data_IF_413723392763
#
_entry.id   IF_413723392763
#
_cell.length_a   1.000
_cell.length_b   1.000
_cell.length_c   1.000
_cell.angle_alpha   90.00
_cell.angle_beta   90.00
_cell.angle_gamma   90.00
#
_symmetry.space_group_name_H-M   'P 1'
#
loop_
_entity.id
_entity.type
_entity.pdbx_description
1 polymer ?
#
# COMPACT_ATOMS: atom_id res chain seq x y z
N UNK A 1 68.68 -22.97 26.35
CA UNK A 1 66.76 -22.63 26.55
C UNK A 1 66.12 -24.06 26.24
N UNK A 2 65.34 -24.27 27.15
CA UNK A 2 64.10 -25.82 26.58
C UNK A 2 63.14 -24.85 25.89
N UNK A 3 62.85 -26.12 24.64
CA UNK A 3 61.98 -25.36 23.88
C UNK A 3 60.22 -25.43 24.19
N UNK A 4 59.93 -24.78 23.98
CA UNK A 4 58.47 -24.55 24.18
C UNK A 4 57.31 -25.79 23.96
N UNK A 5 56.52 -26.18 24.59
CA UNK A 5 55.33 -27.22 23.78
C UNK A 5 54.50 -26.33 23.18
N UNK A 6 53.67 -26.79 21.53
CA UNK A 6 52.99 -26.33 21.21
C UNK A 6 51.44 -26.20 22.32
N UNK A 7 51.27 -27.30 22.54
CA UNK A 7 49.93 -27.64 23.56
C UNK A 7 49.75 -26.41 24.49
N UNK A 8 50.81 -25.85 25.41
CA UNK A 8 50.90 -24.98 26.11
C UNK A 8 50.97 -23.12 25.40
N UNK A 9 51.45 -23.29 24.53
CA UNK A 9 51.26 -21.93 23.46
C UNK A 9 49.64 -21.63 23.36
N UNK A 10 48.45 -23.08 22.30
CA UNK A 10 47.30 -23.06 22.29
C UNK A 10 46.83 -22.46 24.00
N UNK A 11 47.15 -23.59 25.05
CA UNK A 11 46.12 -23.06 26.11
C UNK A 11 46.01 -21.70 26.43
N UNK A 12 48.01 -20.95 25.98
CA UNK A 12 47.61 -19.17 26.54
C UNK A 12 47.39 -18.66 25.31
N UNK A 13 46.73 -18.76 24.25
CA UNK A 13 46.32 -18.19 22.78
C UNK A 13 44.58 -18.74 23.89
N UNK A 14 43.88 -19.51 24.30
CA UNK A 14 42.87 -19.38 24.34
C UNK A 14 42.36 -18.55 25.81
N UNK A 15 43.26 -18.61 26.87
CA UNK A 15 43.08 -17.70 27.59
C UNK A 15 43.30 -16.13 27.11
N UNK A 16 44.13 -15.69 26.70
CA UNK A 16 44.31 -14.64 26.12
C UNK A 16 43.12 -14.13 25.16
N UNK A 17 42.66 -15.45 24.02
CA UNK A 17 41.04 -14.61 23.82
C UNK A 17 40.09 -14.80 24.76
N UNK A 18 40.23 -15.44 25.70
CA UNK A 18 39.12 -15.32 26.79
C UNK A 18 39.19 -13.88 27.61
N UNK A 19 40.40 -13.43 27.85
CA UNK A 19 40.66 -11.94 28.33
C UNK A 19 39.96 -11.00 27.57
N UNK A 20 40.57 -10.94 26.21
CA UNK A 20 40.03 -9.80 25.28
C UNK A 20 38.67 -10.02 24.44
N UNK A 21 38.08 -11.05 25.24
CA UNK A 21 36.42 -11.27 24.27
C UNK A 21 36.67 -11.73 22.43
N UNK A 22 38.31 -12.09 22.01
CA UNK A 22 38.41 -11.90 20.51
C UNK A 22 38.46 -13.64 20.56
N UNK A 23 38.04 -14.21 19.02
CA UNK A 23 37.87 -15.08 18.86
C UNK A 23 38.80 -16.44 18.59
N UNK A 24 38.85 -16.99 19.20
CA UNK A 24 40.01 -18.62 19.17
C UNK A 24 39.33 -19.68 18.15
N UNK A 25 40.40 -19.58 17.16
CA UNK A 25 40.32 -20.75 16.02
C UNK A 25 41.67 -21.75 15.70
N UNK A 26 41.69 -22.42 16.52
CA UNK A 26 42.90 -22.99 16.34
C UNK A 26 43.38 -24.07 15.08
N UNK A 27 41.91 -24.52 14.46
CA UNK A 27 41.76 -25.14 12.96
C UNK A 27 41.84 -24.11 11.61
N UNK A 28 42.04 -22.64 12.03
CA UNK A 28 41.70 -21.74 10.85
C UNK A 28 40.58 -22.35 10.09
N UNK A 29 39.33 -22.57 10.22
CA UNK A 29 38.10 -22.47 9.76
C UNK A 29 37.47 -21.11 8.92
N UNK A 30 37.11 -21.53 7.81
CA UNK A 30 36.42 -20.49 7.58
C UNK A 30 34.87 -20.03 8.41
N UNK A 31 35.45 -18.70 9.43
CA UNK A 31 33.47 -18.79 10.38
C UNK A 31 32.76 -17.42 10.27
N UNK A 32 33.66 -16.75 8.38
CA UNK A 32 32.69 -15.66 8.14
C UNK A 32 33.19 -14.24 9.19
N UNK A 33 33.67 -14.37 10.60
CA UNK A 33 34.09 -13.51 10.91
C UNK A 33 34.78 -12.07 10.36
N UNK A 34 35.73 -12.13 9.14
CA UNK A 34 35.71 -11.72 8.19
C UNK A 34 34.76 -10.37 7.75
N UNK A 35 33.61 -10.59 7.74
CA UNK A 35 32.21 -10.10 7.33
C UNK A 35 31.71 -9.36 8.56
N UNK A 36 31.69 -9.95 9.67
CA UNK A 36 30.99 -9.53 10.58
C UNK A 36 31.75 -7.88 10.99
N UNK A 37 33.64 -8.07 10.78
CA UNK A 37 34.16 -7.22 11.90
C UNK A 37 34.29 -6.14 10.68
N UNK A 38 34.06 -6.29 9.32
CA UNK A 38 34.02 -4.98 8.12
C UNK A 38 33.05 -3.82 9.15
N UNK A 39 33.40 -2.32 9.00
CA UNK A 39 32.74 -1.24 9.42
C UNK A 39 31.72 -1.19 8.40
N UNK A 40 30.79 -0.65 9.13
CA UNK A 40 29.19 -0.40 7.87
C UNK A 40 29.83 0.69 7.18
N UNK A 41 29.43 0.09 6.11
CA UNK A 41 29.78 2.05 5.09
C UNK A 41 28.15 2.54 4.48
N UNK A 42 27.04 1.70 5.36
CA UNK A 42 25.74 3.06 5.10
C UNK A 42 25.62 4.34 4.53
N UNK A 43 26.16 4.76 6.22
CA UNK A 43 26.11 6.12 6.44
C UNK A 43 26.57 7.32 5.46
N UNK A 44 28.27 6.38 5.48
CA UNK A 44 29.13 7.14 4.18
C UNK A 44 28.76 7.41 2.88
N UNK A 45 27.59 6.38 2.47
CA UNK A 45 27.40 6.49 1.27
C UNK A 45 25.95 6.76 0.93
N UNK A 46 25.09 7.05 2.03
CA UNK A 46 23.76 7.72 1.81
C UNK A 46 23.96 9.06 1.37
N UNK A 47 24.68 9.24 2.33
CA UNK A 47 25.58 11.25 1.65
C UNK A 47 25.96 11.56 0.47
N UNK A 48 25.73 10.54 -0.65
CA UNK A 48 26.42 10.70 -1.65
C UNK A 48 25.82 11.92 -2.66
N UNK A 49 24.19 11.70 -2.74
CA UNK A 49 23.72 12.95 -3.15
C UNK A 49 23.26 13.87 -1.62
N UNK A 50 24.13 15.37 -1.57
CA UNK A 50 23.23 15.77 -0.74
C UNK A 50 21.62 16.02 -0.74
N UNK A 51 20.77 15.94 0.39
CA UNK A 51 20.28 16.83 -0.07
C UNK A 51 19.69 17.75 0.29
N UNK A 52 18.35 18.45 -1.02
CA UNK A 52 18.14 19.59 -1.14
C UNK A 52 17.17 20.10 -0.21
N UNK A 53 18.49 21.33 0.32
CA UNK A 53 18.18 21.69 1.77
C UNK A 53 16.93 23.05 1.69
N UNK A 54 16.95 23.79 0.79
CA UNK A 54 15.67 24.54 0.13
C UNK A 54 15.15 24.44 -1.25
N UNK A 55 14.28 24.61 -1.18
CA UNK A 55 13.18 24.29 -2.59
C UNK A 55 12.03 25.40 -2.24
N UNK A 56 12.02 26.10 -4.28
CA UNK A 56 11.27 27.70 -3.99
C UNK A 56 9.93 27.29 -3.77
N UNK A 57 9.52 25.74 -3.29
CA UNK A 57 7.81 25.59 -2.87
C UNK A 57 8.20 25.84 -1.34
N UNK A 58 9.11 25.11 -0.51
CA UNK A 58 9.82 25.38 0.70
C UNK A 58 9.47 27.30 0.93
N UNK A 59 10.04 28.19 0.27
CA UNK A 59 10.61 29.63 0.85
C UNK A 59 8.87 29.81 0.21
N UNK A 60 8.32 29.72 -0.56
CA UNK A 60 6.71 30.65 -0.98
C UNK A 60 5.81 29.83 0.68
N UNK A 61 6.15 28.77 1.17
CA UNK A 61 5.42 28.42 2.10
C UNK A 61 5.51 29.27 3.26
N UNK A 62 7.29 29.57 3.81
CA UNK A 62 7.39 30.01 4.64
C UNK A 62 7.67 31.22 4.80
N UNK A 63 7.31 32.23 3.82
CA UNK A 63 6.88 33.49 3.40
C UNK A 63 5.82 33.89 2.14
N UNK A 64 4.70 33.74 2.93
CA UNK A 64 3.38 33.79 1.32
C UNK A 64 3.44 35.51 0.73
N UNK A 65 4.16 36.41 1.57
CA UNK A 65 3.88 37.36 1.19
C UNK A 65 5.10 37.97 0.24
N UNK A 66 6.03 37.45 0.00
CA UNK A 66 6.95 37.45 -1.60
C UNK A 66 6.64 36.50 -2.36
N UNK A 67 6.67 37.10 -3.53
CA UNK A 67 6.22 35.99 -4.63
C UNK A 67 7.57 35.58 -5.47
N UNK A 68 7.70 34.20 -4.93
CA UNK A 68 8.98 33.52 -5.40
C UNK A 68 8.64 32.68 -6.82
N UNK A 69 8.96 33.20 -7.80
CA UNK A 69 9.02 32.58 -9.19
C UNK A 69 10.28 31.72 -9.50
N UNK A 70 9.96 30.82 -10.26
CA UNK A 70 10.77 29.29 -10.34
C UNK A 70 10.98 29.53 -12.09
N UNK A 71 12.12 29.74 -12.50
CA UNK A 71 12.09 30.55 -14.13
C UNK A 71 12.14 29.29 -15.09
N UNK A 72 13.00 28.41 -14.40
CA UNK A 72 12.97 27.07 -14.83
C UNK A 72 11.90 26.14 -15.02
N UNK A 73 10.94 26.62 -14.23
CA UNK A 73 9.62 25.59 -14.75
C UNK A 73 8.52 26.80 -15.68
N UNK A 74 8.49 28.14 -14.91
CA UNK A 74 7.83 28.92 -15.86
C UNK A 74 8.26 28.52 -17.44
N UNK A 75 9.60 28.33 -18.20
CA UNK A 75 9.90 28.08 -19.30
C UNK A 75 9.57 26.84 -19.67
N UNK A 76 9.28 25.61 -18.84
CA UNK A 76 9.11 24.33 -18.73
C UNK A 76 7.77 24.32 -19.39
N UNK A 77 6.71 25.26 -18.68
CA UNK A 77 5.32 25.11 -18.97
C UNK A 77 4.82 26.34 -20.65
N UNK A 78 5.88 27.14 -20.85
CA UNK A 78 5.30 27.80 -22.43
C UNK A 78 6.22 27.08 -23.42
N UNK A 79 7.34 25.89 -22.59
CA UNK A 79 7.56 24.77 -23.99
C UNK A 79 6.94 23.67 -24.20
N UNK A 80 6.05 23.34 -22.98
CA UNK A 80 5.08 22.52 -23.40
C UNK A 80 3.59 23.20 -23.79
N UNK A 81 3.63 24.55 -23.40
CA UNK A 81 2.32 25.11 -24.58
C UNK A 81 2.64 25.12 -25.86
N UNK A 82 3.87 25.65 -26.18
CA UNK A 82 4.38 25.46 -27.73
C UNK A 82 3.97 24.14 -28.44
N UNK A 83 4.89 23.37 -27.39
CA UNK A 83 4.03 21.75 -28.30
C UNK A 83 2.85 21.16 -28.48
N UNK A 84 2.08 21.75 -27.48
CA UNK A 84 0.79 21.76 -27.38
C UNK A 84 0.16 21.97 -28.61
N UNK A 85 0.41 23.33 -28.70
CA UNK A 85 -0.07 24.41 -30.12
C UNK A 85 0.11 23.99 -31.58
N UNK A 86 1.58 23.21 -31.77
CA UNK A 86 1.93 22.63 -32.91
C UNK A 86 1.31 20.74 -32.98
N UNK A 87 0.56 20.95 -31.96
CA UNK A 87 0.37 19.59 -32.16
C UNK A 87 1.24 18.35 -31.92
N UNK A 88 2.47 18.49 -31.04
CA UNK A 88 3.35 17.83 -30.90
C UNK A 88 3.77 17.54 -29.12
N UNK A 89 2.35 17.85 -28.24
CA UNK A 89 2.40 17.76 -26.89
C UNK A 89 2.15 16.09 -27.19
N UNK A 90 2.56 15.74 -26.00
CA UNK A 90 2.81 14.54 -25.24
C UNK A 90 1.29 13.48 -25.25
N UNK A 91 1.46 12.81 -25.64
CA UNK A 91 0.31 11.75 -26.01
C UNK A 91 -0.45 11.53 -24.41
N UNK A 92 -1.95 11.03 -24.66
CA UNK A 92 -2.39 11.14 -23.46
C UNK A 92 -1.70 10.07 -22.81
N UNK A 93 -1.64 10.11 -21.23
CA UNK A 93 -0.86 8.66 -20.65
C UNK A 93 -2.55 7.41 -20.46
N UNK A 94 -1.91 6.85 -20.85
CA UNK A 94 -3.43 5.62 -20.95
C UNK A 94 -3.04 5.51 -18.84
N UNK A 95 -4.48 5.33 -18.76
CA UNK A 95 -4.59 5.18 -17.00
C UNK A 95 -5.17 3.37 -16.86
N UNK A 96 -5.12 2.87 -17.70
CA UNK A 96 -5.78 1.32 -17.77
C UNK A 96 -5.07 0.48 -18.26
N UNK A 97 -4.47 -0.88 -18.07
CA UNK A 97 -3.91 -1.67 -18.43
C UNK A 97 -4.52 -1.81 -20.14
N UNK A 98 -3.36 -1.80 -21.31
CA UNK A 98 -3.75 -2.26 -22.48
C UNK A 98 -3.90 -3.52 -22.42
N UNK A 99 -5.08 -4.23 -22.05
CA UNK A 99 -5.14 -5.95 -22.69
C UNK A 99 -5.03 -5.61 -24.05
N UNK A 100 -3.67 -6.48 -24.27
CA UNK A 100 -3.48 -6.93 -26.09
C UNK A 100 -4.84 -7.63 -26.23
N UNK A 101 -5.54 -7.63 -27.33
CA UNK A 101 -6.48 -7.89 -28.01
C UNK A 101 -6.46 -9.52 -28.52
N UNK A 102 -5.16 -10.15 -27.71
CA UNK A 102 -5.29 -11.53 -27.82
C UNK A 102 -5.60 -12.48 -26.76
N UNK A 103 -6.11 -11.50 -25.42
CA UNK A 103 -6.48 -12.37 -24.21
C UNK A 103 -7.93 -11.72 -23.88
N UNK A 104 -8.07 -11.62 -24.78
CA UNK A 104 -9.96 -11.16 -25.05
C UNK A 104 -10.89 -12.80 -24.38
N UNK A 105 -10.17 -13.40 -24.07
CA UNK A 105 -11.10 -14.77 -23.97
C UNK A 105 -10.95 -15.78 -22.86
N UNK A 106 -9.75 -14.99 -22.23
CA UNK A 106 -9.51 -16.27 -21.04
C UNK A 106 -9.67 -15.11 -19.71
N UNK A 107 -10.90 -13.98 -19.63
CA UNK A 107 -10.71 -13.42 -18.49
C UNK A 107 -12.19 -13.34 -18.09
N UNK A 108 -12.35 -14.25 -16.92
CA UNK A 108 -13.71 -14.09 -16.39
C UNK A 108 -13.96 -12.69 -16.19
N UNK A 109 -14.70 -12.21 -16.17
CA UNK A 109 -15.01 -10.55 -15.87
C UNK A 109 -15.52 -10.80 -14.41
N UNK A 110 -14.29 -10.24 -13.34
CA UNK A 110 -14.63 -10.11 -11.95
C UNK A 110 -15.89 -9.22 -12.22
N UNK A 111 -16.97 -9.24 -12.07
CA UNK A 111 -18.30 -9.29 -12.19
C UNK A 111 -18.42 -7.35 -12.19
N UNK A 112 -18.39 -6.79 -12.57
CA UNK A 112 -18.82 -5.23 -12.98
C UNK A 112 -20.04 -5.19 -13.07
N UNK A 113 -20.58 -5.09 -11.68
CA UNK A 113 -22.31 -5.31 -11.79
C UNK A 113 -22.65 -4.38 -12.60
N UNK A 114 -23.53 -4.77 -13.60
CA UNK A 114 -24.27 -3.20 -14.48
C UNK A 114 -25.24 -3.22 -14.04
N UNK A 115 -24.75 -1.72 -13.63
CA UNK A 115 -25.98 -0.85 -12.90
C UNK A 115 -27.50 -0.58 -14.13
N UNK A 116 -28.38 -1.26 -13.37
CA UNK A 116 -29.48 -0.87 -14.40
C UNK A 116 -29.90 0.20 -14.46
N UNK A 117 -29.79 1.37 -13.44
CA UNK A 117 -30.18 2.47 -13.37
C UNK A 117 -29.16 3.29 -13.40
N UNK A 118 -28.21 3.22 -12.03
CA UNK A 118 -26.77 3.92 -11.76
C UNK A 118 -26.43 3.06 -10.16
N UNK A 119 -25.25 3.67 -10.56
CA UNK A 119 -24.46 3.49 -9.03
C UNK A 119 -24.62 3.57 -7.51
N UNK A 120 -25.80 4.64 -7.37
CA UNK A 120 -26.62 5.07 -6.45
C UNK A 120 -27.85 4.79 -6.19
N UNK A 121 -28.45 4.56 -7.55
CA UNK A 121 -29.86 4.49 -7.27
C UNK A 121 -29.99 2.58 -7.54
N UNK A 122 -29.06 1.85 -8.02
CA UNK A 122 -29.83 0.15 -8.25
C UNK A 122 -29.63 -0.39 -6.82
N UNK A 123 -28.88 -0.14 -5.91
CA UNK A 123 -28.99 -0.73 -4.39
C UNK A 123 -30.27 0.03 -4.10
N UNK A 124 -30.54 1.07 -3.99
CA UNK A 124 -32.11 1.41 -3.50
C UNK A 124 -33.25 0.86 -3.99
N UNK A 125 -33.22 0.59 -5.45
CA UNK A 125 -34.02 -0.32 -6.30
C UNK A 125 -34.29 -1.23 -5.74
N UNK A 126 -33.47 -2.01 -5.78
CA UNK A 126 -33.36 -3.52 -5.19
C UNK A 126 -34.09 -3.49 -3.47
N UNK A 127 -33.27 -3.13 -3.06
CA UNK A 127 -33.84 -2.71 -1.29
C UNK A 127 -35.54 -2.59 -2.01
N UNK A 128 -35.93 -2.01 -2.59
CA UNK A 128 -37.72 -1.38 -2.77
C UNK A 128 -38.35 -2.23 -3.32
N UNK A 129 -37.94 -2.95 -4.52
CA UNK A 129 -38.62 -3.92 -5.08
C UNK A 129 -38.54 -5.12 -4.49
N UNK A 130 -37.39 -5.79 -3.67
CA UNK A 130 -37.06 -7.12 -2.67
C UNK A 130 -38.24 -6.49 -1.34
N UNK A 131 -38.27 -5.41 -0.73
CA UNK A 131 -38.86 -5.21 0.60
C UNK A 131 -40.52 -5.42 0.03
N UNK A 132 -41.28 -4.52 -1.34
CA UNK A 132 -42.52 -4.49 -1.40
C UNK A 132 -42.53 -6.07 -2.25
N UNK A 133 -41.83 -6.94 -2.65
CA UNK A 133 -42.27 -8.21 -2.96
C UNK A 133 -42.20 -9.35 -2.17
N UNK A 134 -41.38 -8.82 -0.45
CA UNK A 134 -41.60 -9.84 0.48
C UNK A 134 -43.05 -9.39 1.22
N UNK A 135 -43.53 -7.57 1.27
CA UNK A 135 -44.74 -7.68 1.55
C UNK A 135 -45.78 -7.97 1.31
N UNK A 136 -45.67 -8.51 -0.31
CA UNK A 136 -47.14 -8.87 -0.59
C UNK A 136 -46.87 -10.43 -0.45
N UNK A 137 -45.39 -10.85 -0.38
CA UNK A 137 -45.93 -12.32 0.01
C UNK A 137 -46.34 -12.56 1.48
N UNK A 138 -45.95 -11.97 2.08
CA UNK A 138 -46.50 -11.88 3.99
C UNK A 138 -48.12 -11.36 3.54
N UNK A 139 -48.31 -10.45 3.09
CA UNK A 139 -50.07 -10.76 2.86
C UNK A 139 -50.22 -11.97 2.28
N UNK A 140 -50.09 -12.74 1.50
CA UNK A 140 -50.27 -13.94 0.65
C UNK A 140 -50.40 -14.84 1.79
N UNK A 141 -49.24 -15.08 2.80
CA UNK A 141 -49.06 -16.24 3.64
C UNK A 141 -49.81 -16.38 4.54
N UNK A 142 -50.39 -14.60 4.98
CA UNK A 142 -51.15 -14.37 6.08
C UNK A 142 -52.50 -14.68 5.92
N UNK A 143 -53.28 -14.51 4.75
CA UNK A 143 -54.66 -14.88 3.91
C UNK A 143 -54.37 -15.96 4.32
N UNK A 144 -53.49 -17.19 3.36
CA UNK A 144 -53.63 -18.32 3.32
C UNK A 144 -53.74 -19.17 4.77
N UNK A 145 -53.21 -18.20 6.17
CA UNK A 145 -53.11 -18.80 7.43
C UNK A 145 -54.35 -18.09 8.60
N UNK A 146 -55.37 -17.59 7.57
CA UNK A 146 -56.09 -16.81 8.86
C UNK A 146 -56.19 -15.93 9.87
N UNK A 147 -54.60 -15.08 9.36
CA UNK A 147 -54.14 -14.52 10.50
C UNK A 147 -54.63 -12.93 10.13
N UNK A 148 -54.45 -11.64 11.12
CA UNK A 148 -54.78 -10.50 11.07
C UNK A 148 -53.48 -9.49 11.27
N UNK A 149 -53.82 -8.72 9.82
CA UNK A 149 -52.19 -8.05 9.65
C UNK A 149 -51.76 -7.20 11.37
N UNK A 150 -53.29 -6.76 12.17
CA UNK A 150 -52.46 -5.84 13.19
C UNK A 150 -51.66 -6.90 14.18
N UNK A 151 -51.96 -8.51 13.93
CA UNK A 151 -50.90 -9.26 14.70
C UNK A 151 -49.53 -9.39 14.24
N UNK A 152 -49.46 -9.21 12.95
CA UNK A 152 -48.07 -9.66 12.60
C UNK A 152 -47.12 -7.97 12.58
N UNK A 153 -47.98 -6.63 12.53
CA UNK A 153 -47.19 -5.84 13.34
C UNK A 153 -46.83 -5.83 14.43
N UNK A 154 -47.63 -6.24 15.37
CA UNK A 154 -47.28 -6.51 17.12
C UNK A 154 -45.83 -7.65 17.05
N UNK A 155 -46.18 -8.65 16.40
CA UNK A 155 -44.98 -9.46 16.66
C UNK A 155 -43.44 -9.13 15.81
N UNK A 156 -43.52 -8.28 14.78
CA UNK A 156 -42.86 -8.09 14.24
C UNK A 156 -41.88 -6.29 15.51
N UNK A 157 -43.07 -5.66 15.98
CA UNK A 157 -42.41 -4.76 17.24
C UNK A 157 -42.27 -5.25 18.59
N UNK A 158 -42.52 -6.57 18.85
CA UNK A 158 -42.00 -7.60 19.68
C UNK A 158 -40.64 -8.11 19.52
N UNK A 159 -40.23 -8.27 18.24
CA UNK A 159 -38.92 -9.04 17.78
C UNK A 159 -37.77 -7.91 17.25
N UNK A 160 -38.55 -6.81 16.97
CA UNK A 160 -37.58 -5.64 16.74
C UNK A 160 -37.05 -4.63 17.93
N UNK A 161 -37.91 -4.57 18.64
CA UNK A 161 -37.85 -3.59 19.71
C UNK A 161 -37.00 -4.20 21.21
N UNK A 162 -36.21 -4.99 20.64
CA UNK A 162 -35.31 -5.82 21.73
C UNK A 162 -33.52 -5.54 20.90
N UNK A 163 -33.67 -4.99 19.84
CA UNK A 163 -32.44 -4.47 18.95
C UNK A 163 -32.32 -3.15 19.11
N UNK A 164 -33.18 -1.76 19.49
CA UNK A 164 -33.57 -0.69 19.35
C UNK A 164 -34.18 -0.44 21.07
#
# INVERSE_FOLDING_TARGET
MASVARSRLLELKKVTASIFGTTFNPTGARTGNKILRQRLKGEALKDYYLPKLVSIKMLRKQWPDMDFVDEDEEMRLENVERAKSRGKGAPKKLRNEVTPPYLLSTVETTMAYQYLISRVADPIFAVFIGGSAAVLRIKREEQEAGRDMTQVVEIFKRRVGSYF
#
